data_IF_929591510066
#
_entry.id   IF_929591510066
#
_cell.length_a   1.000
_cell.length_b   1.000
_cell.length_c   1.000
_cell.angle_alpha   90.00
_cell.angle_beta   90.00
_cell.angle_gamma   90.00
#
_symmetry.space_group_name_H-M   'P 1'
#
loop_
_entity.id
_entity.type
_entity.pdbx_description
1 polymer ?
#
# COMPACT_ATOMS: atom_id res chain seq x y z
N UNK A 1 18.07 1.60 -17.83
CA UNK A 1 17.81 0.18 -17.25
C UNK A 1 16.24 -0.31 -17.65
N UNK A 2 16.11 -0.92 -18.47
CA UNK A 2 14.46 -0.95 -18.34
C UNK A 2 14.01 -2.50 -17.67
N UNK A 3 13.31 -2.29 -16.84
CA UNK A 3 12.46 -3.66 -16.00
C UNK A 3 13.58 -4.49 -15.42
N UNK A 4 13.31 -5.09 -14.19
CA UNK A 4 13.64 -5.84 -13.09
C UNK A 4 13.26 -7.34 -13.16
N UNK A 5 13.48 -8.35 -13.78
CA UNK A 5 13.00 -9.65 -14.06
C UNK A 5 12.93 -10.34 -13.07
N UNK A 6 11.58 -10.28 -12.17
CA UNK A 6 11.07 -11.12 -11.66
C UNK A 6 9.39 -10.67 -11.81
N UNK A 7 8.84 -11.07 -10.37
CA UNK A 7 7.56 -11.31 -9.86
C UNK A 7 7.20 -9.97 -8.73
N UNK A 8 5.64 -9.15 -9.20
CA UNK A 8 5.16 -7.81 -7.92
C UNK A 8 4.47 -8.41 -7.42
N UNK A 9 4.47 -8.43 -6.08
CA UNK A 9 3.42 -9.27 -5.35
C UNK A 9 2.83 -7.93 -4.23
N UNK A 10 1.44 -7.67 -4.03
CA UNK A 10 0.82 -6.78 -3.18
C UNK A 10 -0.09 -7.80 -1.80
N UNK A 11 -0.04 -7.44 -0.79
CA UNK A 11 -1.13 -7.14 -0.12
C UNK A 11 -1.67 -6.09 0.60
N UNK A 12 -2.58 -6.22 0.70
CA UNK A 12 -3.57 -4.79 1.18
C UNK A 12 -4.28 -5.30 1.97
N UNK A 13 -4.26 -4.49 3.42
CA UNK A 13 -5.28 -4.75 4.63
C UNK A 13 -5.76 -3.40 5.24
N UNK A 14 -7.18 -3.58 4.68
CA UNK A 14 -7.77 -2.12 5.09
C UNK A 14 -9.15 -2.23 6.24
N UNK A 15 -9.40 -1.36 6.83
CA UNK A 15 -10.56 -1.07 8.04
C UNK A 15 -11.45 -0.09 7.25
N UNK A 16 -12.65 -0.56 7.18
CA UNK A 16 -13.61 0.65 7.26
C UNK A 16 -14.79 0.99 8.60
N UNK A 17 -14.04 1.89 9.10
CA UNK A 17 -15.09 2.40 10.50
C UNK A 17 -15.96 3.74 10.56
N UNK A 18 -16.90 3.57 11.04
CA UNK A 18 -18.10 4.13 11.26
C UNK A 18 -18.07 4.66 13.16
N UNK A 19 -17.69 5.27 13.27
CA UNK A 19 -17.79 6.32 14.65
C UNK A 19 -19.12 6.63 15.01
N UNK A 20 -19.40 7.32 14.07
CA UNK A 20 -20.81 8.34 13.91
C UNK A 20 -21.31 7.55 12.49
N UNK A 21 -22.60 7.66 12.02
CA UNK A 21 -23.66 7.56 11.11
C UNK A 21 -22.82 8.81 9.92
N UNK A 22 -22.42 9.64 10.48
CA UNK A 22 -22.27 10.66 10.04
C UNK A 22 -20.70 11.42 9.37
N UNK A 23 -19.81 10.15 9.96
CA UNK A 23 -18.29 10.11 9.77
C UNK A 23 -17.93 8.88 9.87
N UNK A 24 -16.97 8.46 8.61
CA UNK A 24 -15.83 7.31 8.81
C UNK A 24 -14.66 7.84 8.14
N UNK A 25 -14.07 6.39 8.84
CA UNK A 25 -12.35 6.92 8.50
C UNK A 25 -12.05 5.39 8.09
N UNK A 26 -11.43 5.50 7.10
CA UNK A 26 -10.72 3.89 6.35
C UNK A 26 -9.46 4.15 6.47
N UNK A 27 -8.47 3.96 7.11
CA UNK A 27 -7.09 3.35 7.26
C UNK A 27 -7.10 2.16 6.11
N UNK A 28 -5.87 2.66 5.76
CA UNK A 28 -5.14 1.05 4.83
C UNK A 28 -3.45 1.00 5.14
N UNK A 29 -3.08 -0.55 4.88
CA UNK A 29 -1.58 -0.45 4.46
C UNK A 29 -1.47 -1.87 3.93
N UNK A 30 -0.74 -1.21 2.50
CA UNK A 30 -0.06 -1.58 1.57
C UNK A 30 0.98 -2.40 1.66
N UNK A 31 1.15 -4.01 1.21
CA UNK A 31 3.01 -4.47 1.58
C UNK A 31 2.80 -4.73 0.12
N UNK A 32 3.87 -4.08 -0.70
CA UNK A 32 4.42 -4.49 -1.87
C UNK A 32 5.36 -5.37 -1.67
N UNK A 33 6.06 -6.29 -2.36
CA UNK A 33 7.09 -7.11 -2.49
C UNK A 33 7.71 -7.64 -4.10
N UNK A 34 8.98 -7.80 -4.16
CA UNK A 34 9.46 -7.70 -5.32
C UNK A 34 10.25 -9.32 -5.00
N UNK A 35 9.95 -10.05 -6.27
CA UNK A 35 10.65 -11.73 -5.69
C UNK A 35 11.55 -11.75 -7.43
N UNK A 36 12.73 -11.16 -7.55
CA UNK A 36 13.61 -11.66 -8.79
C UNK A 36 15.28 -11.23 -8.69
N UNK A 37 15.48 -10.57 -9.71
CA UNK A 37 17.05 -10.33 -9.33
C UNK A 37 16.66 -8.92 -9.63
N UNK A 38 17.31 -7.77 -8.41
CA UNK A 38 17.48 -6.73 -8.71
C UNK A 38 16.27 -5.56 -7.51
N UNK A 39 16.75 -4.72 -7.46
CA UNK A 39 15.99 -4.21 -5.86
C UNK A 39 15.50 -2.78 -6.99
N UNK A 40 13.67 -2.96 -7.20
CA UNK A 40 12.84 -1.91 -7.75
C UNK A 40 12.47 -1.13 -6.65
N UNK A 41 12.37 -1.13 -6.03
CA UNK A 41 11.88 -0.35 -4.82
C UNK A 41 13.19 1.07 -4.20
N UNK A 42 13.01 1.86 -3.65
CA UNK A 42 13.49 2.93 -2.71
C UNK A 42 14.60 3.39 -3.52
N UNK A 43 14.74 3.52 -4.88
CA UNK A 43 15.76 4.25 -6.02
C UNK A 43 16.66 2.79 -6.24
N UNK A 44 16.34 1.60 -6.05
CA UNK A 44 17.28 0.72 -6.65
C UNK A 44 17.72 -0.11 -5.07
N UNK A 45 17.20 0.05 -4.17
CA UNK A 45 18.06 -0.21 -2.70
C UNK A 45 17.11 -1.30 -1.71
N UNK A 46 15.98 -1.40 -2.35
CA UNK A 46 14.90 -2.22 -1.82
C UNK A 46 14.32 -2.97 -2.56
N UNK A 47 13.79 -4.69 -1.76
CA UNK A 47 12.56 -5.53 -2.63
C UNK A 47 11.57 -5.34 -2.38
N UNK A 48 10.89 -4.64 -1.36
CA UNK A 48 9.94 -3.99 -0.65
C UNK A 48 9.77 -2.55 -0.20
N UNK A 49 8.11 -2.42 -0.47
CA UNK A 49 8.10 -0.82 0.42
C UNK A 49 6.50 -1.20 1.04
N UNK A 50 6.67 -0.37 2.26
CA UNK A 50 5.03 -0.34 2.58
C UNK A 50 4.68 0.85 2.93
N UNK A 51 3.29 1.20 2.11
CA UNK A 51 2.39 2.45 1.77
C UNK A 51 1.52 2.53 3.27
N UNK A 52 1.31 3.16 3.40
CA UNK A 52 0.14 3.65 4.57
C UNK A 52 -0.82 4.85 4.02
N UNK A 53 -2.09 4.73 4.07
CA UNK A 53 -3.27 5.94 3.93
C UNK A 53 -3.94 6.02 4.67
N UNK A 54 -4.84 7.18 4.49
CA UNK A 54 -6.12 7.71 5.45
C UNK A 54 -6.77 8.15 4.32
N UNK A 55 -8.21 7.72 4.49
CA UNK A 55 -9.32 9.11 3.79
C UNK A 55 -10.41 8.92 5.53
N UNK A 56 -11.21 10.11 4.70
CA UNK A 56 -12.02 10.39 5.65
C UNK A 56 -13.48 10.92 5.12
N UNK A 57 -14.33 10.56 5.29
CA UNK A 57 -15.87 10.67 4.86
C UNK A 57 -16.67 11.42 6.04
N UNK A 58 -16.73 12.99 5.51
CA UNK A 58 -18.07 13.65 6.20
C UNK A 58 -19.37 13.25 5.58
N UNK A 59 -20.61 13.22 5.88
CA UNK A 59 -22.29 13.40 5.26
C UNK A 59 -22.73 14.79 6.50
N UNK A 60 -22.66 15.39 5.75
CA UNK A 60 -23.75 16.89 6.03
C UNK A 60 -24.98 16.68 5.37
#
# INVERSE_FOLDING_TARGET
>A
RLGTAGNFYEATAGLNWAPTANFRVRPEVRWDWYQGAGQPFHGGTDKDITTFGVDFVWLF
#
